data_IF_133731247603
#
_entry.id   IF_133731247603
#
_cell.length_a   1.000
_cell.length_b   1.000
_cell.length_c   1.000
_cell.angle_alpha   90.00
_cell.angle_beta   90.00
_cell.angle_gamma   90.00
#
_symmetry.space_group_name_H-M   'P 1'
#
loop_
_entity.id
_entity.type
_entity.pdbx_description
1 polymer ?
#
# COMPACT_ATOMS: atom_id res chain seq x y z
N UNK A 1 -18.56 19.86 -7.88
CA UNK A 1 -17.26 19.03 -7.95
C UNK A 1 -16.58 19.43 -7.16
N UNK A 2 -16.24 19.18 -5.71
CA UNK A 2 -15.17 19.52 -5.13
C UNK A 2 -13.81 19.18 -5.18
N UNK A 3 -12.94 19.54 -5.74
CA UNK A 3 -11.78 19.44 -6.36
C UNK A 3 -11.15 18.90 -4.24
N UNK A 4 -10.76 17.43 -4.77
CA UNK A 4 -10.06 17.19 -3.23
C UNK A 4 -8.83 17.83 -3.32
N UNK A 5 -8.53 18.87 -2.70
CA UNK A 5 -6.87 19.45 -2.70
C UNK A 5 -5.84 18.22 -2.03
N UNK A 6 -5.62 17.14 -2.83
CA UNK A 6 -4.64 16.34 -2.17
C UNK A 6 -3.43 16.81 -1.54
N UNK A 7 -3.76 16.65 -0.11
CA UNK A 7 -2.63 17.03 0.90
C UNK A 7 -1.68 16.27 0.50
N UNK A 8 -0.50 17.91 0.29
CA UNK A 8 0.98 17.31 -0.15
C UNK A 8 1.42 16.60 0.68
N UNK A 9 1.90 15.42 0.26
CA UNK A 9 2.67 13.92 1.14
C UNK A 9 3.89 14.91 1.54
N UNK A 10 3.81 14.97 3.28
CA UNK A 10 5.20 15.57 3.83
C UNK A 10 6.33 14.87 3.47
N UNK A 11 7.37 15.72 3.37
CA UNK A 11 9.19 14.74 4.06
C UNK A 11 8.99 13.86 3.59
N UNK A 12 9.25 13.11 3.05
CA UNK A 12 9.83 11.51 2.57
C UNK A 12 10.95 11.15 3.97
N UNK A 13 10.66 10.60 4.77
CA UNK A 13 11.75 10.01 6.16
C UNK A 13 13.10 9.43 5.75
N UNK A 14 13.70 10.14 6.16
CA UNK A 14 15.38 9.93 6.36
C UNK A 14 15.96 9.16 7.53
N UNK A 15 17.22 8.44 7.34
CA UNK A 15 17.89 8.00 8.53
C UNK A 15 18.51 9.25 9.14
N UNK A 16 19.14 8.45 10.19
CA UNK A 16 19.97 9.69 10.45
C UNK A 16 21.33 9.85 9.84
N UNK A 17 22.05 9.12 9.11
CA UNK A 17 22.48 9.60 8.17
C UNK A 17 22.36 10.37 7.13
N UNK A 18 21.04 10.76 7.04
CA UNK A 18 20.88 11.68 5.88
C UNK A 18 20.22 10.69 4.84
N UNK A 19 20.35 9.78 4.17
CA UNK A 19 19.79 8.92 3.27
C UNK A 19 18.56 8.27 3.40
N UNK A 20 17.84 8.35 2.26
CA UNK A 20 16.39 7.77 2.33
C UNK A 20 16.15 6.44 2.69
N UNK A 21 15.23 6.61 4.02
CA UNK A 21 14.95 5.22 4.52
C UNK A 21 14.84 4.17 4.13
N UNK A 22 14.94 3.45 2.91
CA UNK A 22 14.52 2.39 2.12
C UNK A 22 13.79 1.43 2.46
N UNK A 23 13.65 1.38 3.82
CA UNK A 23 13.12 -0.08 4.45
C UNK A 23 11.38 0.23 4.65
N UNK A 24 11.08 1.50 3.88
CA UNK A 24 9.66 1.84 3.34
C UNK A 24 9.44 1.59 2.37
N UNK A 25 10.00 0.87 1.30
CA UNK A 25 10.20 0.34 0.19
C UNK A 25 9.15 -0.72 0.24
N UNK A 26 7.84 -1.22 0.22
CA UNK A 26 7.27 -2.71 -0.35
C UNK A 26 7.49 -2.42 -2.19
N UNK A 27 8.40 -3.20 -2.20
CA UNK A 27 8.40 -3.55 -3.67
C UNK A 27 7.82 -4.87 -3.95
N UNK A 28 7.09 -5.52 -5.24
CA UNK A 28 6.60 -6.32 -5.48
C UNK A 28 7.16 -7.70 -4.89
N UNK A 29 8.62 -8.25 -5.13
CA UNK A 29 9.46 -9.31 -4.32
C UNK A 29 8.48 -9.32 -2.99
N UNK A 30 8.90 -7.94 -1.88
CA UNK A 30 8.75 -7.71 -0.20
C UNK A 30 7.47 -7.62 0.07
N UNK A 31 6.69 -7.74 -1.16
CA UNK A 31 5.20 -7.52 -0.67
C UNK A 31 4.85 -8.26 0.14
N UNK A 32 4.13 -8.30 1.62
CA UNK A 32 3.48 -9.63 2.41
C UNK A 32 2.88 -10.32 1.29
N UNK A 33 2.99 -12.06 1.22
CA UNK A 33 2.15 -12.43 0.74
C UNK A 33 1.03 -13.11 1.58
N UNK A 34 -0.16 -12.00 1.64
CA UNK A 34 -1.52 -12.51 1.90
C UNK A 34 -2.16 -13.43 1.53
N UNK A 35 -2.95 -14.32 2.38
CA UNK A 35 -3.56 -15.77 2.12
C UNK A 35 -4.85 -15.34 0.70
N UNK A 36 -4.71 -15.83 -0.07
CA UNK A 36 -6.08 -15.59 -0.62
C UNK A 36 -7.33 -15.69 -0.47
N UNK A 37 -8.07 -14.26 -0.07
CA UNK A 37 -9.55 -15.02 0.40
C UNK A 37 -10.05 -16.21 -0.18
N UNK A 38 -10.75 -17.02 0.11
CA UNK A 38 -11.53 -17.68 -0.16
C UNK A 38 -12.66 -17.58 -1.09
N UNK A 39 -12.26 -18.28 -2.33
CA UNK A 39 -13.65 -18.20 -3.51
C UNK A 39 -15.46 -18.00 -2.62
N UNK A 40 -15.83 -16.84 -2.88
CA UNK A 40 -17.04 -17.32 -2.43
C UNK A 40 -17.47 -18.15 -3.64
N UNK A 41 -18.30 -19.13 -2.93
CA UNK A 41 -19.55 -19.92 -3.94
C UNK A 41 -20.88 -19.69 -3.99
N UNK A 42 -21.31 -19.10 -4.56
CA UNK A 42 -23.19 -18.32 -5.32
C UNK A 42 -23.57 -19.73 -4.92
N UNK A 43 -24.51 -19.83 -4.62
CA UNK A 43 -25.92 -20.41 -4.78
C UNK A 43 -26.60 -20.95 -5.86
N UNK A 44 -26.93 -21.59 -6.35
CA UNK A 44 -27.26 -21.93 -7.72
C UNK A 44 -29.04 -21.07 -7.61
N UNK A 45 -29.20 -19.95 -8.22
CA UNK A 45 -30.47 -19.31 -8.62
C UNK A 45 -30.32 -17.68 -7.57
N UNK A 46 -29.13 -17.44 -7.03
CA UNK A 46 -28.76 -16.07 -6.53
C UNK A 46 -28.89 -15.20 -7.77
#
# INVERSE_FOLDING_TARGET
MNSILAIKPGPKPSKPDGTPDKRRRVTPPNQPKHPGLKPHKHKPGD
#
